data_IF_194512501311
#
_entry.id   IF_194512501311
#
_cell.length_a   1.000
_cell.length_b   1.000
_cell.length_c   1.000
_cell.angle_alpha   90.00
_cell.angle_beta   90.00
_cell.angle_gamma   90.00
#
_symmetry.space_group_name_H-M   'P 1'
#
loop_
_entity.id
_entity.type
_entity.pdbx_description
1 polymer ?
#
# COMPACT_ATOMS: atom_id res chain seq x y z
N UNK A 1 6.91 -2.29 -25.72
CA UNK A 1 7.76 -1.73 -26.96
C UNK A 1 7.88 -1.39 -25.45
N UNK A 2 9.32 -1.14 -25.35
CA UNK A 2 10.44 -0.40 -24.04
C UNK A 2 10.84 0.47 -25.09
N UNK A 3 11.26 2.27 -24.45
CA UNK A 3 12.05 3.02 -25.22
C UNK A 3 12.80 3.80 -24.01
N UNK A 4 14.00 3.38 -24.62
CA UNK A 4 15.31 4.11 -23.25
C UNK A 4 15.87 5.35 -24.25
N UNK A 5 16.09 6.70 -23.21
CA UNK A 5 16.69 7.30 -23.44
C UNK A 5 18.22 7.60 -22.60
N UNK A 6 19.24 6.91 -23.51
CA UNK A 6 20.54 6.62 -21.95
C UNK A 6 20.95 8.11 -23.06
N UNK A 7 21.62 8.72 -21.85
CA UNK A 7 22.74 10.09 -21.94
C UNK A 7 24.05 9.07 -21.49
N UNK A 8 25.23 9.36 -22.14
CA UNK A 8 26.29 8.80 -22.11
C UNK A 8 26.87 9.88 -21.92
N UNK A 9 28.00 9.46 -21.31
CA UNK A 9 29.77 10.40 -21.14
C UNK A 9 30.16 10.57 -22.52
N UNK A 10 30.52 11.67 -23.22
CA UNK A 10 31.19 11.73 -24.14
C UNK A 10 32.53 11.43 -23.98
N UNK A 11 33.02 11.63 -22.42
CA UNK A 11 34.42 11.70 -22.61
C UNK A 11 35.19 10.23 -22.43
N UNK A 12 34.26 9.48 -21.41
CA UNK A 12 34.31 8.16 -20.89
C UNK A 12 33.45 7.05 -21.33
N UNK A 13 32.45 6.81 -21.78
CA UNK A 13 31.36 6.02 -22.65
C UNK A 13 30.53 5.42 -20.98
N UNK A 14 30.60 6.05 -20.35
CA UNK A 14 30.24 5.56 -19.07
C UNK A 14 28.19 6.10 -19.52
N UNK A 15 27.24 5.09 -19.04
CA UNK A 15 26.19 5.83 -18.76
C UNK A 15 26.14 6.15 -17.85
N UNK A 16 25.74 7.90 -17.75
CA UNK A 16 25.31 8.67 -16.79
C UNK A 16 23.87 8.79 -16.52
N UNK A 17 23.09 8.42 -17.23
CA UNK A 17 21.63 8.07 -16.76
C UNK A 17 20.85 7.37 -18.22
N UNK A 18 20.01 6.31 -17.33
CA UNK A 18 18.73 6.04 -18.48
C UNK A 18 17.67 6.13 -17.98
N UNK A 19 16.92 6.59 -18.92
CA UNK A 19 15.78 6.69 -18.72
C UNK A 19 15.00 6.18 -19.45
N UNK A 20 13.83 5.23 -18.87
CA UNK A 20 12.95 4.26 -19.38
C UNK A 20 11.59 5.01 -19.43
N UNK A 21 10.98 4.94 -20.78
CA UNK A 21 9.74 5.68 -20.95
C UNK A 21 8.21 4.42 -20.51
N UNK A 22 9.11 3.44 -20.11
CA UNK A 22 7.88 2.51 -19.85
C UNK A 22 7.29 3.10 -18.15
N UNK A 23 5.97 3.85 -17.97
CA UNK A 23 5.81 4.38 -16.77
C UNK A 23 6.61 4.14 -15.55
N UNK A 24 7.46 4.40 -14.76
CA UNK A 24 8.36 4.04 -13.79
C UNK A 24 7.27 5.29 -12.77
N UNK A 25 6.40 4.09 -12.07
CA UNK A 25 5.52 4.86 -10.40
C UNK A 25 6.52 4.52 -9.66
N UNK A 26 6.17 5.78 -8.58
CA UNK A 26 7.66 6.56 -7.92
C UNK A 26 6.37 6.67 -6.37
N UNK A 27 6.78 6.18 -5.05
CA UNK A 27 6.10 6.80 -4.21
C UNK A 27 6.60 7.17 -2.73
N UNK A 28 6.87 8.68 -2.49
CA UNK A 28 7.73 8.56 -0.88
C UNK A 28 6.70 8.33 -0.01
N UNK A 29 7.63 6.78 0.97
CA UNK A 29 7.10 6.31 1.49
C UNK A 29 7.81 5.62 2.48
N UNK A 30 7.13 5.62 4.04
CA UNK A 30 8.11 4.53 4.76
C UNK A 30 8.73 3.17 3.87
N UNK A 31 9.90 2.89 4.10
CA UNK A 31 10.41 1.85 3.05
C UNK A 31 9.75 0.63 3.89
N UNK A 32 9.59 -0.66 3.21
CA UNK A 32 8.87 -1.85 3.55
C UNK A 32 9.75 -1.95 5.12
N UNK A 33 10.98 -2.35 4.73
CA UNK A 33 11.65 -2.92 5.87
C UNK A 33 11.40 -1.80 7.05
N UNK A 34 11.31 -0.78 7.25
CA UNK A 34 11.45 0.43 8.10
C UNK A 34 10.01 0.55 9.12
N UNK A 35 9.96 0.66 10.29
CA UNK A 35 8.48 0.43 11.38
C UNK A 35 7.73 1.67 11.03
N UNK A 36 8.20 2.91 11.05
CA UNK A 36 7.44 4.28 10.78
C UNK A 36 8.40 5.56 10.93
N UNK A 37 7.56 6.63 10.51
CA UNK A 37 8.17 7.98 10.22
C UNK A 37 9.41 8.54 10.87
N UNK A 38 9.66 7.65 12.20
CA UNK A 38 10.86 8.03 12.51
C UNK A 38 12.43 7.19 11.79
N UNK A 39 11.85 6.18 11.11
CA UNK A 39 12.77 5.41 10.25
C UNK A 39 13.33 6.40 9.06
N UNK A 40 12.32 7.25 8.53
CA UNK A 40 12.43 8.17 7.49
C UNK A 40 11.96 7.77 6.39
N UNK A 41 11.47 8.88 5.80
CA UNK A 41 10.59 8.62 4.46
C UNK A 41 11.68 8.17 3.27
N UNK A 42 11.81 7.89 2.17
CA UNK A 42 12.21 7.24 0.98
C UNK A 42 11.41 7.66 -0.69
N UNK A 43 11.99 8.00 -1.73
CA UNK A 43 11.12 7.81 -2.74
C UNK A 43 11.68 6.31 -3.27
N UNK A 44 10.79 5.63 -3.18
CA UNK A 44 11.08 4.17 -3.88
C UNK A 44 10.28 4.20 -5.24
N UNK A 45 10.91 3.28 -6.36
CA UNK A 45 10.86 3.88 -7.62
C UNK A 45 10.76 2.54 -7.99
N UNK A 46 9.50 1.98 -9.09
CA UNK A 46 8.99 0.51 -9.54
C UNK A 46 9.09 -0.66 -8.41
N UNK A 47 8.50 -0.62 -7.14
CA UNK A 47 8.52 -1.81 -6.59
C UNK A 47 7.64 -2.48 -6.55
N UNK A 48 6.83 -2.88 -7.91
CA UNK A 48 6.49 -3.97 -7.86
C UNK A 48 6.68 -4.86 -8.15
N UNK A 49 6.57 -6.34 -7.69
CA UNK A 49 6.88 -7.73 -8.68
C UNK A 49 6.30 -7.79 -9.76
N UNK A 50 6.74 -8.30 -10.87
CA UNK A 50 6.04 -8.00 -12.27
C UNK A 50 5.80 -9.80 -11.98
N UNK A 51 5.84 -10.77 -11.36
CA UNK A 51 5.15 -11.79 -11.20
C UNK A 51 4.00 -11.81 -10.67
N UNK A 52 3.17 -11.19 -9.79
CA UNK A 52 2.47 -11.11 -8.90
C UNK A 52 1.38 -10.03 -9.51
N UNK A 53 2.50 -9.08 -9.61
CA UNK A 53 1.32 -7.47 -10.53
C UNK A 53 2.25 -7.31 -11.54
N UNK A 54 1.84 -7.91 -13.11
CA UNK A 54 2.61 -8.23 -13.75
C UNK A 54 1.88 -6.60 -15.24
N UNK A 55 0.94 -5.78 -14.63
CA UNK A 55 0.79 -4.57 -15.27
C UNK A 55 0.79 -3.26 -14.26
N UNK A 56 1.85 -3.88 -13.04
CA UNK A 56 2.06 -3.06 -11.79
C UNK A 56 1.01 -2.55 -11.01
N UNK A 57 1.02 -1.49 -10.23
CA UNK A 57 -0.36 -1.46 -9.17
C UNK A 57 -0.97 -0.68 -9.72
N UNK A 58 -0.81 0.02 -10.48
CA UNK A 58 -2.04 0.59 -10.72
C UNK A 58 -3.09 0.38 -12.64
N UNK A 59 -2.97 -0.88 -12.62
CA UNK A 59 -3.86 -1.19 -13.67
C UNK A 59 -4.42 -2.57 -13.24
N UNK A 60 -5.78 -2.46 -13.36
CA UNK A 60 -6.63 -3.80 -13.04
C UNK A 60 -7.54 -3.76 -14.39
N UNK A 61 -7.39 -5.28 -15.48
CA UNK A 61 -7.94 -5.32 -16.47
C UNK A 61 -7.35 -4.57 -17.45
N UNK A 62 -8.73 -3.85 -18.42
CA UNK A 62 -8.16 -2.61 -19.26
C UNK A 62 -8.34 -1.49 -18.74
N UNK A 63 -8.69 -1.04 -17.27
CA UNK A 63 -8.22 0.09 -16.69
C UNK A 63 -6.83 0.46 -15.61
N UNK A 64 -6.62 1.83 -16.48
CA UNK A 64 -5.30 2.25 -15.68
C UNK A 64 -5.98 3.28 -14.68
N UNK A 65 -5.36 3.07 -13.70
CA UNK A 65 -4.96 4.95 -12.73
C UNK A 65 -4.53 5.65 -12.57
N UNK A 66 -4.44 6.85 -11.93
CA UNK A 66 -3.44 7.39 -11.62
C UNK A 66 -3.17 8.20 -10.33
N UNK A 67 -4.43 7.16 -9.37
CA UNK A 67 -4.56 7.14 -8.09
C UNK A 67 -4.04 6.44 -7.32
N UNK A 68 -4.11 6.60 -5.63
CA UNK A 68 -3.74 5.11 -4.72
C UNK A 68 -5.37 4.00 -4.49
N UNK A 69 -5.06 3.66 -6.21
CA UNK A 69 -6.38 2.95 -6.09
C UNK A 69 -5.81 1.73 -7.47
N UNK A 70 -5.88 0.55 -7.30
CA UNK A 70 -4.76 -0.04 -8.53
C UNK A 70 -5.52 -1.79 -8.28
N UNK A 71 -5.16 -2.75 -8.98
CA UNK A 71 -5.16 -3.96 -8.77
C UNK A 71 -5.39 -5.12 -7.52
N UNK A 72 -4.36 -4.78 -6.79
CA UNK A 72 -4.65 -4.93 -5.52
C UNK A 72 -5.04 -4.59 -4.19
N UNK A 73 -4.88 -3.45 -4.54
CA UNK A 73 -5.43 -2.77 -3.24
C UNK A 73 -6.04 -1.02 -3.68
N UNK A 74 -6.81 -0.48 -3.22
CA UNK A 74 -7.32 0.61 -3.05
C UNK A 74 -7.09 1.21 -1.47
N UNK A 75 -6.01 2.80 -1.45
CA UNK A 75 -6.46 3.54 0.00
C UNK A 75 -7.01 4.23 -0.47
N UNK A 76 -7.82 4.59 0.79
CA UNK A 76 -9.20 5.59 0.63
C UNK A 76 -9.14 6.52 2.18
N UNK A 77 -9.99 7.33 2.15
CA UNK A 77 -9.93 8.13 3.46
C UNK A 77 -11.93 8.37 3.06
N UNK A 78 -12.90 7.74 4.35
CA UNK A 78 -13.89 8.14 4.48
C UNK A 78 -15.06 7.71 3.30
N UNK A 79 -14.55 7.99 1.72
CA UNK A 79 -15.06 6.97 0.57
C UNK A 79 -14.17 5.91 -0.70
N UNK A 80 -14.54 4.80 -1.08
CA UNK A 80 -13.18 4.46 -2.21
C UNK A 80 -13.32 5.70 -3.48
N UNK A 81 -13.87 6.69 -3.05
CA UNK A 81 -13.35 8.18 -3.87
C UNK A 81 -12.41 8.74 -3.62
N UNK A 82 -12.30 8.96 -1.96
CA UNK A 82 -11.51 9.95 -1.43
C UNK A 82 -10.00 9.32 -1.63
N UNK A 83 -9.40 9.06 -2.91
CA UNK A 83 -7.97 8.58 -2.71
C UNK A 83 -7.18 9.61 -2.74
N UNK A 84 -5.89 9.68 -2.93
CA UNK A 84 -5.12 10.78 -3.64
C UNK A 84 -4.49 10.19 -4.81
N UNK A 85 -4.21 11.37 -5.65
CA UNK A 85 -3.69 11.96 -7.17
C UNK A 85 -2.19 11.66 -7.28
N UNK A 86 -2.04 11.14 -8.56
CA UNK A 86 -0.56 11.49 -8.54
C UNK A 86 -0.21 12.94 -8.54
N UNK A 87 1.09 12.90 -8.07
CA UNK A 87 1.53 14.31 -7.25
C UNK A 87 2.51 15.56 -8.69
N UNK A 88 2.91 14.21 -9.34
CA UNK A 88 3.49 14.98 -11.20
C UNK A 88 2.88 13.77 -12.16
N UNK A 89 3.63 14.00 -13.13
CA UNK A 89 2.99 13.29 -14.57
C UNK A 89 3.86 12.02 -13.90
N UNK A 90 3.70 10.85 -14.51
CA UNK A 90 4.14 9.30 -14.61
C UNK A 90 3.54 8.61 -13.12
N UNK A 91 2.80 8.52 -12.42
CA UNK A 91 2.50 7.54 -11.56
C UNK A 91 3.20 8.16 -10.36
N UNK A 92 3.94 9.73 -10.41
CA UNK A 92 4.81 9.87 -9.15
C UNK A 92 3.96 10.66 -8.09
N UNK A 93 3.75 9.49 -6.78
CA UNK A 93 3.15 10.20 -5.60
C UNK A 93 4.55 10.50 -4.37
N UNK A 94 4.70 12.11 -4.33
CA UNK A 94 5.53 12.60 -3.46
C UNK A 94 4.99 13.74 -2.65
N UNK A 95 4.42 12.92 -1.81
CA UNK A 95 3.91 13.76 -0.84
C UNK A 95 4.68 14.09 0.48
N UNK A 96 5.37 14.69 1.26
CA UNK A 96 6.23 15.29 2.03
C UNK A 96 5.32 15.01 3.34
N UNK A 97 5.19 14.18 4.10
CA UNK A 97 4.95 14.12 5.76
C UNK A 97 5.53 14.81 6.31
N UNK A 98 4.35 15.84 7.31
CA UNK A 98 5.16 16.61 8.86
C UNK A 98 4.69 16.61 9.77
N UNK A 99 5.76 15.92 10.73
CA UNK A 99 5.09 15.74 12.09
C UNK A 99 4.64 16.43 12.98
N UNK A 100 4.90 17.86 12.72
CA UNK A 100 4.18 18.80 13.36
C UNK A 100 3.40 19.11 13.13
N UNK A 101 2.07 18.15 12.03
CA UNK A 101 0.82 19.27 11.28
C UNK A 101 0.13 18.04 11.92
N UNK A 102 -1.31 18.51 12.31
CA UNK A 102 -2.11 17.46 12.34
C UNK A 102 -2.31 16.15 10.96
N UNK A 103 -2.47 15.21 11.43
CA UNK A 103 -2.79 14.05 10.17
C UNK A 103 -3.50 14.30 9.57
N UNK A 104 -5.01 14.50 9.39
CA UNK A 104 -5.72 15.00 8.84
C UNK A 104 -5.41 16.02 7.90
N UNK A 105 -4.83 16.90 7.69
CA UNK A 105 -4.65 18.20 7.18
C UNK A 105 -3.54 17.66 5.84
N UNK A 106 -3.52 18.33 4.95
CA UNK A 106 -2.88 17.89 3.62
C UNK A 106 -1.26 18.75 3.28
N UNK A 107 -0.17 18.10 3.18
CA UNK A 107 -0.52 16.51 2.41
C UNK A 107 -0.01 15.43 3.30
N UNK A 108 -0.04 15.33 4.49
CA UNK A 108 0.11 14.26 5.65
C UNK A 108 -1.75 13.38 5.36
N UNK A 109 -2.62 13.83 5.45
CA UNK A 109 -3.35 12.33 4.43
C UNK A 109 -3.43 11.97 3.12
N UNK A 110 -2.63 12.71 2.29
CA UNK A 110 -1.87 11.96 0.95
C UNK A 110 -0.84 11.18 1.36
N UNK A 111 0.44 11.40 2.26
CA UNK A 111 1.56 10.44 2.58
C UNK A 111 0.72 9.04 2.96
N UNK A 112 -0.32 9.65 3.95
CA UNK A 112 -0.44 8.27 4.66
C UNK A 112 -1.68 7.36 3.85
N UNK A 113 -2.41 7.75 2.89
CA UNK A 113 -3.33 7.09 1.76
C UNK A 113 -2.13 6.10 0.64
N UNK A 114 -0.60 6.96 0.52
CA UNK A 114 0.57 6.81 -0.65
C UNK A 114 1.10 5.20 0.26
N UNK A 115 1.34 5.68 1.50
CA UNK A 115 1.97 4.72 2.27
C UNK A 115 1.10 3.42 2.83
N UNK A 116 0.04 3.50 3.08
CA UNK A 116 -1.09 2.60 3.25
C UNK A 116 -1.30 1.69 1.73
N UNK A 117 -1.07 2.22 0.14
CA UNK A 117 -1.33 1.82 -1.09
C UNK A 117 0.04 1.11 -1.16
N UNK A 118 1.39 1.29 -0.95
CA UNK A 118 2.50 0.98 -1.18
C UNK A 118 2.84 -0.28 -0.24
N UNK A 119 2.65 0.00 0.68
CA UNK A 119 2.72 -1.27 1.81
C UNK A 119 1.50 -2.59 2.10
N UNK A 120 0.41 -2.10 1.35
CA UNK A 120 -0.75 -3.08 1.26
C UNK A 120 -0.38 -3.61 -0.13
N UNK A 121 0.62 -3.50 -1.05
CA UNK A 121 0.88 -4.22 -2.49
C UNK A 121 1.80 -4.47 -2.54
N UNK A 122 3.37 -4.15 -1.78
CA UNK A 122 4.02 -4.84 -0.67
C UNK A 122 4.06 -6.32 -0.40
N UNK A 123 2.99 -6.43 0.33
CA UNK A 123 2.37 -7.98 1.40
C UNK A 123 1.65 -8.51 -0.27
N UNK A 124 0.86 -7.79 -0.73
CA UNK A 124 0.21 -8.79 -1.70
C UNK A 124 1.46 -9.50 -2.49
N UNK A 125 2.35 -8.67 -3.04
CA UNK A 125 3.38 -8.90 -3.88
C UNK A 125 4.11 -9.91 -3.26
N UNK A 126 4.91 -9.87 -1.95
CA UNK A 126 5.38 -10.74 -1.29
C UNK A 126 4.59 -12.07 -0.86
N UNK A 127 3.22 -12.20 -0.84
CA UNK A 127 2.36 -13.20 -0.27
C UNK A 127 1.84 -14.01 -1.47
N UNK A 128 2.28 -13.15 -2.56
CA UNK A 128 1.92 -14.52 -3.86
C UNK A 128 3.24 -14.84 -4.27
N UNK A 129 4.45 -14.49 -3.63
CA UNK A 129 5.13 -15.15 -3.66
C UNK A 129 5.44 -16.68 -2.78
N UNK A 130 4.68 -16.68 -1.85
CA UNK A 130 4.62 -17.51 -1.11
C UNK A 130 2.94 -18.67 -1.59
N UNK A 131 2.63 -18.30 -2.24
CA UNK A 131 1.38 -19.29 -2.74
C UNK A 131 -0.07 -18.71 -2.36
N UNK A 132 -0.10 -17.40 -1.99
CA UNK A 132 -1.57 -16.74 -1.99
C UNK A 132 -1.85 -16.01 -3.11
N UNK A 133 -2.19 -17.11 -4.32
CA UNK A 133 -2.31 -16.43 -5.44
C UNK A 133 -3.80 -16.93 -5.94
N UNK A 134 -3.93 -15.99 -7.18
CA UNK A 134 -5.92 -15.99 -8.03
C UNK A 134 -6.64 -17.13 -6.84
N UNK A 135 -6.49 -18.61 -7.52
CA UNK A 135 -6.65 -19.49 -7.08
C UNK A 135 -6.49 -20.21 -5.66
N UNK A 136 -5.76 -19.91 -4.85
CA UNK A 136 -5.72 -19.45 -2.97
C UNK A 136 -6.20 -18.75 -2.31
N UNK A 137 -7.25 -17.52 -2.97
CA UNK A 137 -8.20 -17.08 -2.68
C UNK A 137 -7.31 -15.48 -2.58
N UNK A 138 -6.44 -15.15 -3.18
CA UNK A 138 -5.98 -13.89 -3.32
C UNK A 138 -6.84 -12.54 -3.39
N UNK A 139 -6.70 -11.23 -3.24
CA UNK A 139 -7.58 -10.46 -3.00
C UNK A 139 -7.05 -9.39 -4.37
N UNK A 140 -7.84 -9.78 -5.23
CA UNK A 140 -7.48 -8.71 -6.62
C UNK A 140 -8.76 -8.38 -7.57
N UNK A 141 -8.81 -6.69 -8.07
CA UNK A 141 -10.02 -6.77 -8.81
C UNK A 141 -10.06 -7.54 -9.89
N UNK A 142 -8.86 -7.65 -10.38
CA UNK A 142 -8.49 -8.80 -11.78
C UNK A 142 -7.81 -10.13 -11.71
N UNK A 143 -8.50 -10.63 -12.14
CA UNK A 143 -7.47 -11.85 -11.86
C UNK A 143 -7.16 -12.17 -12.84
N UNK A 144 -7.34 -11.50 -14.09
CA UNK A 144 -6.83 -12.42 -15.01
C UNK A 144 -6.93 -13.74 -16.09
N UNK A 145 -7.89 -14.18 -15.68
CA UNK A 145 -8.50 -15.31 -16.22
C UNK A 145 -7.88 -16.49 -15.21
N UNK A 146 -6.90 -16.30 -14.20
CA UNK A 146 -6.03 -17.10 -13.32
C UNK A 146 -6.83 -17.89 -12.70
N UNK A 147 -8.05 -17.61 -12.32
CA UNK A 147 -8.88 -18.18 -11.57
C UNK A 147 -9.34 -17.61 -10.30
N UNK A 148 -10.06 -18.30 -9.42
CA UNK A 148 -10.93 -17.63 -7.62
C UNK A 148 -11.98 -16.94 -8.67
N UNK A 149 -12.22 -16.16 -7.68
CA UNK A 149 -13.43 -15.14 -7.43
C UNK A 149 -12.71 -14.03 -7.35
N UNK A 150 -13.05 -12.76 -8.05
CA UNK A 150 -12.35 -11.83 -8.17
C UNK A 150 -13.20 -10.28 -8.03
N UNK A 151 -12.85 -9.38 -8.00
CA UNK A 151 -13.40 -7.64 -7.77
C UNK A 151 -13.11 -7.73 -6.18
N UNK A 152 -12.40 -8.27 -5.24
CA UNK A 152 -12.11 -8.29 -3.65
C UNK A 152 -11.23 -7.79 -3.64
N UNK A 153 -10.04 -6.91 -4.06
CA UNK A 153 -9.02 -6.36 -4.02
C UNK A 153 -9.25 -5.54 -2.64
N UNK A 154 -8.26 -5.47 -1.99
CA UNK A 154 -8.51 -4.93 -0.54
C UNK A 154 -8.66 -3.01 -0.20
N UNK A 155 -9.42 -3.30 0.20
CA UNK A 155 -10.18 -1.51 0.63
C UNK A 155 -9.25 -0.73 2.01
N UNK A 156 -8.29 -0.03 2.10
CA UNK A 156 -7.82 0.44 2.89
C UNK A 156 -8.57 1.83 3.05
N UNK A 157 -9.16 2.68 4.42
CA UNK A 157 -9.31 3.24 4.80
C UNK A 157 -8.79 4.15 5.79
N UNK A 158 -7.78 4.75 5.61
CA UNK A 158 -6.88 5.83 6.17
C UNK A 158 -8.12 6.75 7.15
N UNK A 159 -7.75 7.09 8.28
CA UNK A 159 -8.11 7.83 8.86
C UNK A 159 -9.44 7.55 9.18
N UNK A 160 -9.96 6.61 9.51
CA UNK A 160 -11.16 5.73 9.39
C UNK A 160 -11.61 6.36 10.93
N UNK A 161 -12.88 6.88 10.63
CA UNK A 161 -13.76 7.54 11.77
C UNK A 161 -14.54 6.98 12.37
N UNK A 162 -14.21 5.30 12.63
CA UNK A 162 -15.35 4.70 12.87
C UNK A 162 -14.60 4.23 14.51
N UNK A 163 -13.39 4.60 14.52
CA UNK A 163 -12.84 4.29 15.31
C UNK A 163 -11.28 4.91 15.98
N UNK A 164 -10.45 4.81 17.09
CA UNK A 164 -9.16 5.26 17.77
C UNK A 164 -8.37 4.89 18.36
N UNK A 165 -7.30 4.82 18.21
CA UNK A 165 -6.20 3.91 19.52
C UNK A 165 -6.09 2.39 18.50
N UNK A 166 -6.49 1.70 17.41
CA UNK A 166 -7.01 0.68 16.91
C UNK A 166 -6.52 0.72 15.82
N UNK A 167 -6.30 -0.71 15.04
CA UNK A 167 -6.59 -0.64 13.67
C UNK A 167 -7.53 -2.27 13.25
N UNK A 168 -8.57 -2.33 12.61
CA UNK A 168 -9.04 -3.42 12.12
C UNK A 168 -9.03 -4.39 10.58
N UNK A 169 -8.80 -5.30 10.27
CA UNK A 169 -9.44 -5.86 9.54
C UNK A 169 -10.34 -7.38 9.09
N UNK A 170 -11.13 -6.76 7.87
CA UNK A 170 -12.57 -8.23 8.11
C UNK A 170 -12.10 -8.87 6.59
N UNK A 171 -11.98 -10.16 6.96
CA UNK A 171 -12.14 -10.93 5.66
C UNK A 171 -12.83 -11.69 4.96
N UNK A 172 -13.66 -11.55 4.60
CA UNK A 172 -15.13 -12.16 3.78
C UNK A 172 -14.56 -13.25 2.86
N UNK A 173 -15.83 -14.04 2.38
CA UNK A 173 -15.55 -15.09 1.69
C UNK A 173 -14.54 -14.36 0.32
N UNK A 174 -13.56 -15.27 -0.74
CA UNK A 174 -13.50 -14.81 -1.77
C UNK A 174 -14.58 -14.05 -3.04
N UNK A 175 -13.88 -13.13 -3.77
CA UNK A 175 -14.85 -12.46 -4.30
C UNK A 175 -15.56 -11.24 -3.57
N UNK A 176 -15.59 -10.75 -2.20
CA UNK A 176 -15.55 -10.01 -1.76
C UNK A 176 -14.67 -8.90 -1.23
N UNK A 177 -14.42 -7.78 -0.89
CA UNK A 177 -13.07 -7.04 -0.76
C UNK A 177 -12.49 -7.60 0.71
N UNK A 178 -11.82 -7.68 1.05
CA UNK A 178 -11.13 -7.47 2.31
C UNK A 178 -11.11 -5.84 2.65
N UNK A 179 -11.52 -5.42 3.84
CA UNK A 179 -11.35 -4.09 4.57
C UNK A 179 -10.53 -3.87 5.67
N UNK A 180 -9.92 -3.10 5.82
CA UNK A 180 -8.76 -2.97 6.67
C UNK A 180 -9.22 -1.39 7.02
N UNK A 181 -9.46 -1.03 8.07
CA UNK A 181 -9.79 0.33 8.87
C UNK A 181 -8.51 0.83 9.75
N UNK A 182 -7.85 1.73 9.07
CA UNK A 182 -6.77 2.57 10.09
C UNK A 182 -7.04 3.47 10.35
N UNK A 183 -6.91 3.71 12.01
CA UNK A 183 -7.07 4.75 12.96
C UNK A 183 -6.37 5.92 13.04
N UNK A 184 -6.58 7.00 13.63
CA UNK A 184 -5.70 7.92 14.30
C UNK A 184 -5.40 7.63 15.60
N UNK A 185 -4.16 7.98 16.37
CA UNK A 185 -3.93 7.41 17.63
C UNK A 185 -3.51 8.95 18.62
N UNK A 186 -4.40 8.90 19.85
CA UNK A 186 -4.63 10.23 20.71
C UNK A 186 -3.97 10.30 21.73
N UNK A 187 -2.58 9.51 21.42
CA UNK A 187 -1.66 9.45 22.75
C UNK A 187 -0.84 10.65 22.55
N UNK A 188 -0.52 11.11 21.69
CA UNK A 188 0.32 12.56 21.29
C UNK A 188 -0.59 13.74 20.44
N UNK A 189 -0.16 14.84 20.92
CA UNK A 189 -0.13 15.65 19.64
C UNK A 189 0.86 16.47 18.97
N UNK A 190 0.75 16.78 17.47
CA UNK A 190 -0.45 16.35 16.83
C UNK A 190 -0.55 14.69 16.83
N UNK A 191 -1.76 14.16 16.31
CA UNK A 191 -2.12 12.47 16.48
C UNK A 191 -1.19 11.89 15.75
N UNK A 192 -0.99 10.49 15.77
CA UNK A 192 -0.56 9.52 15.22
C UNK A 192 -1.15 8.97 14.03
N UNK A 193 -1.01 8.73 13.13
CA UNK A 193 -1.50 8.02 12.14
C UNK A 193 -1.51 6.46 11.56
N UNK A 194 -1.95 5.52 12.23
CA UNK A 194 -1.88 4.31 12.23
C UNK A 194 -1.51 3.70 10.81
N UNK A 195 -1.86 4.31 9.85
CA UNK A 195 -1.70 4.27 8.29
C UNK A 195 -0.27 4.45 8.07
N UNK A 196 0.70 5.20 8.75
CA UNK A 196 2.12 5.36 8.64
C UNK A 196 2.74 4.12 9.54
N UNK A 197 2.16 3.43 10.50
CA UNK A 197 2.72 2.74 10.78
C UNK A 197 2.87 0.87 10.04
N UNK A 198 3.60 1.15 9.49
CA UNK A 198 3.99 -0.27 8.59
C UNK A 198 3.70 -1.46 9.24
N UNK A 199 4.18 -1.46 10.43
CA UNK A 199 3.73 -2.86 11.19
C UNK A 199 2.94 -2.90 11.57
N UNK A 200 1.77 -2.03 11.82
CA UNK A 200 0.48 -2.04 12.24
C UNK A 200 0.05 -2.40 10.72
N UNK A 201 0.08 -1.65 9.45
CA UNK A 201 -0.67 -2.50 8.33
C UNK A 201 -0.76 -3.42 8.12
N UNK A 202 0.79 -3.79 8.63
CA UNK A 202 1.23 -5.82 8.34
C UNK A 202 0.50 -6.46 9.19
N UNK A 203 0.13 -6.23 10.35
CA UNK A 203 0.05 -6.83 11.50
C UNK A 203 -1.49 -7.45 11.01
N UNK A 204 -2.39 -5.98 10.68
CA UNK A 204 -4.18 -6.27 10.19
C UNK A 204 -3.80 -7.09 8.66
N UNK A 205 -3.18 -7.49 8.30
CA UNK A 205 -3.21 -8.25 7.27
C UNK A 205 -3.29 -10.04 7.55
N UNK A 206 -3.89 -10.58 7.83
CA UNK A 206 -3.95 -11.77 8.55
C UNK A 206 -3.76 -12.99 7.07
N UNK A 207 -3.46 -12.80 5.78
CA UNK A 207 -3.01 -13.34 4.83
C UNK A 207 -0.99 -13.43 5.31
N UNK A 208 -0.68 -12.82 6.45
CA UNK A 208 0.56 -13.27 6.51
C UNK A 208 0.45 -14.07 7.99
N UNK A 209 -0.47 -14.33 8.46
CA UNK A 209 -0.74 -14.89 9.60
C UNK A 209 -1.16 -16.20 9.40
N UNK A 210 -1.51 -16.62 8.61
CA UNK A 210 -2.11 -17.26 7.24
C UNK A 210 -0.82 -18.71 6.87
N UNK A 211 0.13 -17.75 6.73
CA UNK A 211 1.39 -18.85 6.13
C UNK A 211 1.89 -19.66 7.04
N UNK A 212 1.44 -19.29 8.44
CA UNK A 212 1.89 -20.38 9.59
C UNK A 212 0.81 -21.70 10.12
N UNK A 213 -0.33 -21.57 9.39
CA UNK A 213 -1.32 -22.84 9.78
C UNK A 213 -2.16 -23.35 8.27
N UNK A 214 -1.55 -24.33 8.20
CA UNK A 214 -1.68 -25.78 7.51
C UNK A 214 -2.81 -25.82 7.72
N UNK A 215 -4.25 -25.18 6.72
CA UNK A 215 -5.36 -26.68 6.92
C UNK A 215 -6.86 -26.03 7.60
N UNK A 216 -6.67 -24.73 8.07
CA UNK A 216 -8.07 -23.71 8.75
C UNK A 216 -8.55 -23.16 8.36
N UNK A 217 -10.03 -23.27 8.38
CA UNK A 217 -11.18 -22.79 8.19
C UNK A 217 -10.84 -21.40 8.50
N UNK A 218 -10.86 -20.32 7.78
CA UNK A 218 -11.06 -18.62 8.41
C UNK A 218 -12.29 -18.96 9.50
N UNK A 219 -11.57 -19.10 10.70
CA UNK A 219 -12.51 -18.58 11.70
C UNK A 219 -11.93 -16.55 12.20
N UNK A 220 -13.20 -16.11 12.23
CA UNK A 220 -12.98 -14.37 12.26
C UNK A 220 -12.45 -14.30 13.76
N UNK A 221 -11.13 -14.26 13.51
CA UNK A 221 -10.14 -13.70 14.65
C UNK A 221 -10.86 -12.60 15.07
N UNK A 222 -10.80 -12.33 16.50
CA UNK A 222 -11.67 -11.21 17.40
C UNK A 222 -10.95 -9.96 17.56
N UNK A 223 -11.67 -9.15 17.79
CA UNK A 223 -10.56 -7.65 17.62
C UNK A 223 -9.19 -7.53 18.28
N UNK A 224 -8.00 -7.59 17.13
CA UNK A 224 -6.02 -7.68 17.71
C UNK A 224 -6.16 -6.58 17.65
N UNK A 225 -5.71 -5.89 19.41
CA UNK A 225 -4.88 -4.50 19.54
C UNK A 225 -3.94 -4.39 19.14
N UNK A 226 -3.63 -3.90 18.49
CA UNK A 226 -1.96 -3.07 17.88
C UNK A 226 -1.88 -2.23 18.94
N UNK A 227 -0.70 -2.66 19.27
CA UNK A 227 0.10 -1.38 20.17
C UNK A 227 -0.14 -0.19 19.79
N UNK A 228 -0.02 0.72 20.74
CA UNK A 228 0.10 2.16 20.71
C UNK A 228 1.78 2.07 19.79
N UNK A 229 1.68 3.86 18.80
CA UNK A 229 2.98 4.63 18.92
C UNK A 229 3.63 4.57 19.91
N UNK A 230 5.28 4.15 19.66
CA UNK A 230 6.23 4.97 20.83
C UNK A 230 5.79 6.28 20.93
N UNK A 231 5.41 6.55 21.67
CA UNK A 231 5.52 8.36 22.03
C UNK A 231 6.47 9.38 21.41
N UNK A 232 6.43 10.43 20.75
CA UNK A 232 7.17 11.43 20.12
C UNK A 232 7.48 12.27 22.00
N UNK A 233 8.80 11.48 22.15
CA UNK A 233 9.22 12.79 23.13
C UNK A 233 10.12 13.99 22.50
N UNK A 234 9.71 15.22 22.50
CA UNK A 234 10.73 16.31 22.23
C UNK A 234 12.07 16.59 21.81
#
# INVERSE_FOLDING_TARGET
MEWYLVYIDAANGEVVNLVDFTAEASYRVIPFTSQDPRDGFEVITDPHDPLSSPNGWHQYGTTSTTTTSGNNIISYKSSTTGVSSQSSATNNYNYVFNSATAPTVSPNVDAARVNAFYVGNMIHDLTYRYGFTETSYNFQQNNNGLGGAQNDRVQISVQDSSGSNNAVFSTPPDGQPGQMRMYLWTYTSPQGDGALENDIVTHERPNLEVSEKDGATLLPTGPNRSQPPRGHSP
#
